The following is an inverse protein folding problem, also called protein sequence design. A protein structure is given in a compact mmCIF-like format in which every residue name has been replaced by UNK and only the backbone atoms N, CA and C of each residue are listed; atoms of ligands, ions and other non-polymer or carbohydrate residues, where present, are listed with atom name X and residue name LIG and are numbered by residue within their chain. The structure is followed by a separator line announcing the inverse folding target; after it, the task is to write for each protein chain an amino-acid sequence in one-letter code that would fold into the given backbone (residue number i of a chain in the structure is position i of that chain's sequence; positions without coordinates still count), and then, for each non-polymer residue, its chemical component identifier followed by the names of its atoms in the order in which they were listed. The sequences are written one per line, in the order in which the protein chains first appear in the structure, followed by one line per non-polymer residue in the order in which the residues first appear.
data_IF_160381850812
#
_entry.id   IF_160381850812
#
_cell.length_a   1.000
_cell.length_b   1.000
_cell.length_c   1.000
_cell.angle_alpha   90.00
_cell.angle_beta   90.00
_cell.angle_gamma   90.00
#
_symmetry.space_group_name_H-M   'P 1'
#
loop_
_entity.id
_entity.type
_entity.pdbx_description
1 polymer ?
#
# COMPACT_ATOMS: atom_id res chain seq x y z
N UNK A 1 12.26 25.19 -45.61
CA UNK A 1 10.93 25.29 -44.80
C UNK A 1 11.45 24.88 -43.49
N UNK A 2 11.19 25.75 -42.53
CA UNK A 2 11.45 25.72 -41.21
C UNK A 2 10.83 25.01 -40.47
N UNK A 3 11.33 23.78 -39.59
CA UNK A 3 10.81 22.95 -38.70
C UNK A 3 10.24 23.88 -37.45
N UNK A 4 9.28 23.63 -37.11
CA UNK A 4 8.29 24.66 -35.98
C UNK A 4 8.98 23.47 -34.86
N UNK A 5 9.89 23.47 -34.10
CA UNK A 5 9.94 23.36 -32.81
C UNK A 5 9.01 23.88 -31.68
N UNK A 6 8.29 23.34 -31.14
CA UNK A 6 7.69 24.27 -30.25
C UNK A 6 8.53 24.89 -29.35
N UNK A 7 8.23 25.74 -28.91
CA UNK A 7 9.12 26.52 -27.85
C UNK A 7 7.91 26.21 -26.46
N UNK A 8 8.32 25.11 -25.77
CA UNK A 8 7.62 25.15 -24.07
C UNK A 8 8.70 25.48 -23.92
N UNK A 9 8.25 26.77 -22.48
CA UNK A 9 9.23 27.20 -21.89
C UNK A 9 9.56 26.34 -20.68
N UNK A 10 10.56 26.85 -20.49
CA UNK A 10 11.95 25.82 -19.64
C UNK A 10 11.22 25.89 -18.38
N UNK A 11 10.61 26.61 -17.85
CA UNK A 11 9.40 26.45 -16.47
C UNK A 11 8.45 25.21 -16.45
N UNK A 12 7.98 25.14 -17.57
CA UNK A 12 7.23 23.90 -17.90
C UNK A 12 7.61 22.83 -17.56
N UNK A 13 8.98 22.59 -18.41
CA UNK A 13 9.54 21.23 -18.36
C UNK A 13 10.15 21.07 -16.94
N UNK A 14 10.49 21.77 -16.41
CA UNK A 14 11.16 21.81 -14.82
C UNK A 14 9.83 21.26 -13.87
N UNK A 15 8.86 21.84 -14.32
CA UNK A 15 7.62 21.41 -13.65
C UNK A 15 7.21 20.00 -13.65
N UNK A 16 6.78 19.58 -15.04
CA UNK A 16 6.93 18.32 -15.84
C UNK A 16 7.58 17.26 -15.26
N UNK A 17 9.03 17.98 -15.19
CA UNK A 17 10.28 16.88 -14.18
C UNK A 17 9.51 16.24 -13.23
N UNK A 18 9.71 17.41 -12.01
CA UNK A 18 9.48 17.10 -10.62
C UNK A 18 8.34 16.89 -10.85
N UNK A 19 7.49 16.88 -11.12
CA UNK A 19 5.79 16.29 -11.39
C UNK A 19 6.04 14.68 -11.45
N UNK A 20 6.47 14.00 -12.23
CA UNK A 20 6.72 12.45 -12.82
C UNK A 20 7.78 12.38 -11.49
N UNK A 21 8.82 13.02 -11.07
CA UNK A 21 9.47 12.89 -9.83
C UNK A 21 8.79 12.14 -8.74
N UNK A 22 8.05 12.78 -8.67
CA UNK A 22 7.03 12.78 -7.58
C UNK A 22 6.15 11.65 -7.49
N UNK A 23 5.43 11.63 -8.51
CA UNK A 23 4.74 10.32 -8.82
C UNK A 23 5.23 9.00 -8.68
N UNK A 24 6.49 9.21 -9.31
CA UNK A 24 7.57 8.03 -9.45
C UNK A 24 7.64 7.50 -7.71
N UNK A 25 8.06 8.59 -7.44
CA UNK A 25 8.65 8.67 -5.69
C UNK A 25 7.27 7.82 -5.07
N UNK A 26 5.93 8.43 -5.66
CA UNK A 26 4.90 8.03 -4.23
C UNK A 26 4.41 6.61 -5.12
N UNK A 27 4.31 6.24 -5.82
CA UNK A 27 4.33 4.87 -6.32
C UNK A 27 5.40 4.01 -6.08
N UNK A 28 6.56 4.24 -5.99
CA UNK A 28 7.32 3.48 -5.17
C UNK A 28 7.26 2.99 -3.69
N UNK A 29 7.36 4.39 -3.25
CA UNK A 29 6.81 4.29 -1.70
C UNK A 29 5.60 3.52 -1.27
N UNK A 30 4.44 3.32 -2.32
CA UNK A 30 3.33 2.62 -1.50
C UNK A 30 3.61 0.75 -1.92
N UNK A 31 5.13 0.53 -2.71
CA UNK A 31 5.57 -1.03 -2.81
C UNK A 31 5.62 -1.31 -0.85
N UNK A 32 5.82 -1.05 0.20
CA UNK A 32 5.81 -1.63 1.40
C UNK A 32 4.88 -1.23 2.05
N UNK A 33 3.22 -1.43 2.03
CA UNK A 33 2.20 -0.77 2.78
C UNK A 33 2.24 -1.72 3.75
N UNK A 34 2.57 -3.22 4.00
CA UNK A 34 2.10 -4.04 4.89
C UNK A 34 3.36 -3.56 5.91
N UNK A 35 4.59 -3.43 5.74
CA UNK A 35 5.66 -3.15 6.64
C UNK A 35 5.29 -1.72 7.44
N UNK A 36 4.44 -0.68 7.24
CA UNK A 36 4.16 0.51 7.67
C UNK A 36 3.09 0.45 8.97
N UNK A 37 2.11 -0.46 8.41
CA UNK A 37 0.87 -0.66 8.96
C UNK A 37 1.01 -1.93 10.22
N UNK A 38 2.05 -2.53 10.39
CA UNK A 38 2.27 -3.18 11.12
C UNK A 38 2.53 -3.11 12.30
N UNK A 39 3.32 -2.16 13.19
CA UNK A 39 3.75 -1.58 13.82
C UNK A 39 2.14 -0.76 14.54
N UNK A 40 1.43 -0.40 13.76
CA UNK A 40 0.28 -0.07 14.21
C UNK A 40 -0.82 -0.82 14.37
N UNK A 41 -0.96 -1.82 13.60
CA UNK A 41 -1.75 -3.12 13.58
C UNK A 41 -1.85 -3.98 14.83
N UNK A 42 -0.37 -4.24 15.18
CA UNK A 42 0.22 -4.82 16.70
C UNK A 42 1.77 -4.17 17.26
N UNK A 43 0.94 -3.21 18.02
CA UNK A 43 2.44 -2.76 18.73
C UNK A 43 2.81 -2.93 20.05
N UNK A 44 3.35 -2.89 20.59
CA UNK A 44 4.06 -3.29 21.59
C UNK A 44 3.61 -2.72 23.09
N UNK A 45 2.69 -3.26 23.47
CA UNK A 45 1.63 -3.35 24.43
C UNK A 45 2.77 -2.98 26.14
N UNK A 46 3.61 -4.24 25.82
CA UNK A 46 4.32 -3.71 27.01
C UNK A 46 4.95 -2.26 26.68
N UNK A 47 5.79 -1.77 26.00
CA UNK A 47 6.41 -0.36 26.47
C UNK A 47 5.04 0.56 26.50
N UNK A 48 3.67 0.64 25.73
CA UNK A 48 2.60 1.29 26.11
C UNK A 48 2.25 1.30 27.68
N UNK A 49 2.42 0.22 28.37
CA UNK A 49 1.77 -0.44 29.65
C UNK A 49 2.60 0.64 30.60
N UNK A 50 4.01 0.10 30.31
CA UNK A 50 4.80 0.50 31.23
C UNK A 50 5.33 2.35 31.21
N UNK A 51 4.95 3.53 29.78
CA UNK A 51 5.13 4.44 29.81
C UNK A 51 3.79 5.35 30.53
N UNK A 52 2.69 4.33 30.36
CA UNK A 52 1.20 4.65 31.28
C UNK A 52 1.56 4.19 32.58
N UNK A 53 2.26 3.59 33.51
CA UNK A 53 2.11 3.49 34.67
C UNK A 53 1.27 2.03 35.12
N UNK A 54 1.11 1.34 33.88
CA UNK A 54 -0.45 -0.16 34.26
C UNK A 54 0.22 -0.75 34.36
N UNK A 55 -0.08 -1.73 34.92
CA UNK A 55 0.31 -3.06 35.05
C UNK A 55 -0.51 -4.13 34.25
N UNK A 56 0.30 -4.74 33.59
CA UNK A 56 0.00 -5.78 32.37
C UNK A 56 -0.64 -6.92 33.13
N UNK A 57 -1.51 -7.27 33.21
CA UNK A 57 -2.43 -8.49 33.34
C UNK A 57 -2.77 -9.19 32.75
N UNK A 58 -2.34 -10.24 32.39
CA UNK A 58 -2.78 -11.51 30.82
C UNK A 58 -4.41 -10.92 30.93
N UNK A 59 -5.20 -10.82 31.55
CA UNK A 59 -6.53 -10.69 30.99
C UNK A 59 -6.51 -8.96 29.64
N UNK A 60 -5.66 -8.12 30.40
CA UNK A 60 -5.54 -6.70 29.53
C UNK A 60 -4.20 -6.90 28.55
N UNK A 61 -3.91 -7.96 27.92
CA UNK A 61 -2.46 -7.63 27.08
C UNK A 61 -2.61 -7.06 25.80
N UNK A 62 -3.87 -7.29 25.29
CA UNK A 62 -4.43 -6.85 23.74
C UNK A 62 -4.70 -5.52 24.10
N UNK A 63 -4.91 -4.61 24.75
CA UNK A 63 -5.60 -3.23 24.86
C UNK A 63 -5.38 -2.96 24.09
N UNK A 64 -4.39 -2.81 23.24
CA UNK A 64 -3.53 -1.50 22.44
C UNK A 64 -3.53 -2.09 21.38
N UNK A 65 -3.53 -3.69 21.08
CA UNK A 65 -3.43 -4.57 19.16
C UNK A 65 -4.98 -3.58 18.56
N UNK A 66 -4.73 -4.38 17.28
CA UNK A 66 -6.06 -3.77 16.40
C UNK A 66 -6.76 -5.03 15.55
N UNK A 67 -7.57 -6.03 16.48
CA UNK A 67 -8.31 -6.91 15.91
C UNK A 67 -8.97 -6.95 14.59
N UNK A 68 -8.74 -7.85 13.54
CA UNK A 68 -8.17 -9.02 14.40
C UNK A 68 -6.85 -9.84 14.19
N UNK A 69 -6.02 -8.64 14.72
CA UNK A 69 -4.89 -9.10 15.07
C UNK A 69 -4.39 -9.16 16.50
N UNK A 70 -5.14 -9.39 17.50
CA UNK A 70 -5.44 -9.57 18.56
C UNK A 70 -4.97 -10.46 19.52
N UNK A 71 -4.41 -11.74 18.43
CA UNK A 71 -4.41 -13.19 18.91
C UNK A 71 -3.05 -13.55 19.21
N UNK A 72 -2.77 -14.70 19.88
CA UNK A 72 -1.18 -15.43 19.47
C UNK A 72 -0.69 -15.28 18.12
N UNK A 73 -1.52 -15.88 17.23
CA UNK A 73 -1.65 -16.18 15.70
C UNK A 73 -1.13 -15.11 15.08
N UNK A 74 -1.22 -13.80 15.56
CA UNK A 74 -0.87 -12.96 14.62
C UNK A 74 0.36 -12.63 13.22
N UNK A 75 1.70 -13.72 13.66
CA UNK A 75 2.42 -13.91 12.51
C UNK A 75 1.66 -14.60 11.82
N UNK A 76 1.16 -15.58 11.75
CA UNK A 76 0.61 -16.86 10.62
C UNK A 76 -0.36 -15.70 10.21
N UNK A 77 -1.35 -14.87 10.78
CA UNK A 77 -1.67 -13.88 10.03
C UNK A 77 -1.80 -13.01 8.83
N UNK A 78 -0.26 -11.86 9.50
CA UNK A 78 0.46 -11.57 8.34
C UNK A 78 1.28 -12.20 7.47
N UNK A 79 1.63 -13.41 7.82
CA UNK A 79 2.04 -14.64 6.57
C UNK A 79 1.12 -14.97 5.43
N UNK A 80 -0.50 -14.70 5.92
CA UNK A 80 -1.42 -14.90 5.21
C UNK A 80 -1.19 -13.23 4.12
N UNK A 81 -1.19 -12.31 4.84
CA UNK A 81 -1.40 -10.96 3.98
C UNK A 81 -0.17 -11.40 2.90
N UNK A 82 1.01 -11.34 3.54
CA UNK A 82 2.28 -11.29 2.64
C UNK A 82 1.94 -12.48 1.87
N UNK A 83 1.85 -13.70 1.98
CA UNK A 83 1.75 -14.41 0.96
C UNK A 83 0.51 -14.21 -0.23
N UNK A 84 -0.74 -13.72 0.52
CA UNK A 84 -1.69 -13.52 -0.47
C UNK A 84 -1.40 -12.12 -1.80
N UNK A 85 -0.67 -11.18 -1.03
CA UNK A 85 0.08 -10.21 -1.79
C UNK A 85 1.45 -10.65 -3.03
N UNK A 86 1.48 -11.32 -2.26
CA UNK A 86 3.11 -11.97 -3.33
C UNK A 86 2.25 -12.82 -4.35
N UNK A 87 1.22 -13.81 -4.00
CA UNK A 87 0.59 -14.73 -5.40
C UNK A 87 -0.10 -13.93 -6.48
N UNK A 88 -1.06 -12.86 -5.74
CA UNK A 88 -1.19 -12.25 -6.49
C UNK A 88 -0.95 -10.80 -7.08
N UNK A 89 0.48 -10.88 -7.35
CA UNK A 89 1.35 -9.79 -7.65
C UNK A 89 2.13 -10.36 -8.58
N UNK A 90 2.04 -11.96 -8.27
CA UNK A 90 2.59 -12.72 -9.22
C UNK A 90 1.78 -12.80 -10.66
N UNK A 91 0.80 -13.19 -10.77
CA UNK A 91 -0.69 -12.90 -11.38
C UNK A 91 -0.43 -11.95 -12.00
N UNK A 92 -0.59 -10.46 -11.73
CA UNK A 92 -0.52 -9.21 -11.48
C UNK A 92 0.20 -8.82 -12.65
N UNK A 93 1.73 -9.08 -12.47
CA UNK A 93 3.02 -8.88 -13.11
C UNK A 93 2.76 -9.70 -14.16
N UNK A 94 1.93 -11.11 -14.67
CA UNK A 94 2.07 -11.83 -15.99
C UNK A 94 0.80 -11.12 -17.11
N UNK A 95 -0.02 -10.90 -16.17
CA UNK A 95 -1.26 -10.09 -17.20
C UNK A 95 -0.84 -9.14 -17.83
N UNK A 96 -0.34 -7.87 -16.32
CA UNK A 96 0.22 -6.83 -16.78
C UNK A 96 1.43 -6.30 -18.25
N UNK A 97 2.23 -7.40 -18.33
CA UNK A 97 3.46 -7.84 -19.17
C UNK A 97 2.69 -8.13 -20.55
N UNK A 98 1.50 -8.95 -20.72
CA UNK A 98 0.15 -9.31 -21.80
C UNK A 98 -0.58 -7.65 -22.26
N UNK A 99 -0.41 -6.94 -21.12
CA UNK A 99 -1.39 -5.72 -21.83
C UNK A 99 -0.43 -4.88 -22.47
N UNK A 100 0.77 -4.58 -21.60
CA UNK A 100 2.10 -3.51 -21.40
C UNK A 100 2.17 -3.83 -23.76
N UNK A 101 2.34 -4.95 -23.88
CA UNK A 101 2.68 -5.04 -25.20
C UNK A 101 1.37 -4.45 -26.62
N UNK A 102 0.66 -4.13 -25.96
CA UNK A 102 -0.75 -3.69 -26.69
C UNK A 102 -1.11 -2.31 -26.01
N UNK A 103 -0.91 -1.73 -25.24
CA UNK A 103 -1.39 -0.52 -24.72
C UNK A 103 -0.25 0.55 -25.04
N UNK A 104 -0.38 1.93 -25.05
CA UNK A 104 0.79 2.99 -24.88
C UNK A 104 1.37 3.04 -23.57
N UNK A 105 2.64 2.71 -23.35
CA UNK A 105 3.60 2.98 -22.14
C UNK A 105 2.76 3.84 -20.62
N UNK A 106 2.48 5.16 -21.13
CA UNK A 106 2.14 6.20 -20.46
C UNK A 106 0.77 6.04 -20.36
N UNK A 107 -0.17 5.44 -20.67
CA UNK A 107 -1.35 5.82 -20.26
C UNK A 107 -1.53 3.85 -19.41
N UNK A 108 -0.88 2.98 -19.30
CA UNK A 108 -0.20 2.10 -18.95
C UNK A 108 0.06 2.30 -17.40
N UNK A 109 0.64 3.29 -16.79
CA UNK A 109 1.92 3.58 -16.26
C UNK A 109 0.68 4.38 -14.88
N UNK A 110 -0.08 5.17 -15.91
CA UNK A 110 -0.64 6.11 -15.13
C UNK A 110 -2.04 5.64 -14.67
N UNK A 111 -2.78 4.65 -14.97
CA UNK A 111 -3.69 4.11 -14.99
C UNK A 111 -3.30 2.43 -13.58
N UNK A 112 -1.93 2.30 -13.55
CA UNK A 112 -1.19 1.65 -12.28
C UNK A 112 -1.08 2.47 -11.22
N UNK A 113 -0.27 3.90 -11.40
CA UNK A 113 -0.23 4.59 -10.75
C UNK A 113 -1.76 5.26 -9.86
N UNK A 114 -3.07 5.77 -10.53
CA UNK A 114 -3.88 5.55 -9.70
C UNK A 114 -4.97 4.58 -9.12
N UNK A 115 -4.96 3.49 -9.33
CA UNK A 115 -5.29 2.25 -9.29
C UNK A 115 -4.11 1.83 -7.70
N UNK A 116 -3.24 1.72 -7.60
CA UNK A 116 -2.27 1.87 -6.93
C UNK A 116 -2.44 2.68 -5.12
N UNK A 117 -2.67 3.88 -5.79
CA UNK A 117 -3.10 5.21 -4.95
C UNK A 117 -4.54 4.74 -4.35
N UNK A 118 -5.51 4.61 -5.42
CA UNK A 118 -6.96 4.28 -4.87
C UNK A 118 -6.90 3.00 -3.58
N UNK A 119 -6.64 1.85 -4.24
CA UNK A 119 -5.88 0.56 -3.34
C UNK A 119 -5.30 0.94 -2.03
N UNK A 120 -4.35 1.70 -2.40
CA UNK A 120 -3.88 1.75 -0.83
C UNK A 120 -4.70 3.18 0.65
N UNK A 121 -5.35 3.76 -0.47
CA UNK A 121 -6.44 4.66 0.11
C UNK A 121 -7.53 3.82 1.04
N UNK A 122 -8.06 2.69 -0.16
CA UNK A 122 -9.09 1.28 0.57
C UNK A 122 -8.07 1.17 1.98
N UNK A 123 -7.40 0.61 1.77
CA UNK A 123 -6.77 -0.16 2.81
C UNK A 123 -6.52 0.45 4.27
N UNK A 124 -6.20 2.02 4.24
CA UNK A 124 -6.06 3.04 5.34
C UNK A 124 -7.73 3.23 5.68
N UNK A 125 -8.69 3.55 4.77
CA UNK A 125 -10.54 3.85 4.99
C UNK A 125 -11.03 2.38 5.93
N UNK A 126 -9.95 1.02 5.90
CA UNK A 126 -10.80 0.20 6.64
C UNK A 126 -10.32 0.55 8.31
N UNK A 127 -9.37 1.16 8.94
CA UNK A 127 -9.15 1.59 9.72
C UNK A 127 -10.25 2.70 10.45
N UNK A 128 -10.74 3.84 9.39
CA UNK A 128 -11.38 4.71 9.66
C UNK A 128 -12.78 4.19 9.88
N UNK A 129 -13.20 3.42 9.15
CA UNK A 129 -14.67 3.12 9.11
C UNK A 129 -14.81 1.56 10.64
N UNK A 130 -14.09 1.04 10.92
CA UNK A 130 -13.46 0.40 11.76
C UNK A 130 -14.06 -1.39 11.75
N UNK A 131 -13.25 -1.65 10.26
CA UNK A 131 -13.87 -2.58 9.58
C UNK A 131 -13.01 -3.95 10.21
N UNK A 132 -13.41 -4.62 11.41
CA UNK A 132 -12.58 -5.89 11.62
C UNK A 132 -12.54 -7.10 11.11
N UNK A 133 -12.68 -7.16 9.77
CA UNK A 133 -12.33 -8.04 9.61
C UNK A 133 -11.31 -8.40 8.58
N UNK A 134 -10.69 -9.45 8.25
CA UNK A 134 -9.42 -10.07 8.06
C UNK A 134 -9.64 -10.34 6.52
N UNK A 135 -10.75 -10.85 5.93
CA UNK A 135 -10.90 -11.02 4.56
C UNK A 135 -10.70 -9.25 3.45
N UNK A 136 -10.98 -8.10 4.15
CA UNK A 136 -10.61 -6.95 4.31
C UNK A 136 -9.98 -6.72 3.61
N UNK A 137 -8.79 -6.71 4.58
CA UNK A 137 -7.00 -6.38 4.81
C UNK A 137 -6.29 -7.20 3.57
N UNK A 138 -7.11 -8.17 3.47
CA UNK A 138 -6.57 -9.40 2.26
C UNK A 138 -7.21 -9.12 0.98
N UNK A 139 -8.44 -8.21 0.62
CA UNK A 139 -8.67 -8.20 -0.68
C UNK A 139 -8.13 -6.63 -1.20
N UNK A 140 -7.90 -6.06 -0.44
CA UNK A 140 -7.40 -4.54 -0.50
C UNK A 140 -5.76 -4.81 -0.86
N UNK A 141 -5.40 -5.89 -0.20
CA UNK A 141 -3.87 -6.18 -0.67
C UNK A 141 -3.93 -6.70 -1.97
N UNK A 142 -4.71 -8.16 -2.49
CA UNK A 142 -4.72 -8.19 -3.30
C UNK A 142 -5.27 -7.36 -4.72
N UNK A 143 -5.81 -6.89 -3.87
CA UNK A 143 -6.71 -5.63 -5.49
C UNK A 143 -5.03 -4.40 -5.58
N UNK A 144 -4.18 -3.84 -4.47
CA UNK A 144 -3.46 -3.05 -4.41
C UNK A 144 -2.01 -4.15 -5.30
N UNK A 145 -1.85 -5.28 -5.10
CA UNK A 145 -0.85 -6.68 -5.90
C UNK A 145 -1.17 -6.51 -7.59
N UNK A 146 -2.15 -5.91 -7.62
CA UNK A 146 -2.89 -6.65 -9.12
C UNK A 146 -2.41 -5.35 -10.38
N UNK A 147 -2.15 -4.32 -9.14
CA UNK A 147 -2.76 -2.55 -9.21
C UNK A 147 -1.03 -2.06 -9.83
N UNK A 148 0.09 -2.77 -9.13
CA UNK A 148 1.36 -2.39 -9.28
C UNK A 148 2.06 -3.04 -10.02
#
# INVERSE_FOLDING_TARGET
MGSGAPFFPYSCQFGIFIFTLAIYACFHISRKPISVVKPVLHPNCSEIAQRNNQSITPQNATFCMWKPFDSDNYNTLFGYLDLSYLLSYAIGMFLSGHIAERMNLRIFLTVGCLLSGVTTALFGCGYFLNIHALYYYIFSQVCFAIAV
#
